data_IF_808936459445
#
_entry.id   IF_808936459445
#
_cell.length_a   1.000
_cell.length_b   1.000
_cell.length_c   1.000
_cell.angle_alpha   90.00
_cell.angle_beta   90.00
_cell.angle_gamma   90.00
#
_symmetry.space_group_name_H-M   'P 1'
#
loop_
_entity.id
_entity.type
_entity.pdbx_description
1 polymer ?
#
# COMPACT_ATOMS: atom_id res chain seq x y z
N UNK A 1 -10.86 -8.13 1.13
CA UNK A 1 -9.65 -8.83 0.45
C UNK A 1 -9.86 -10.01 0.20
N UNK A 2 -10.18 -9.89 -1.14
CA UNK A 2 -10.53 -11.65 -2.36
C UNK A 2 -9.80 -12.52 -1.72
N UNK A 3 -8.45 -12.02 -1.77
CA UNK A 3 -7.06 -12.96 -1.72
C UNK A 3 -6.76 -13.53 -0.43
N UNK A 4 -7.98 -14.17 0.50
CA UNK A 4 -8.06 -14.65 1.82
C UNK A 4 -7.36 -16.39 1.85
N UNK A 5 -7.30 -17.07 2.61
CA UNK A 5 -7.08 -18.25 3.36
C UNK A 5 -7.40 -19.00 2.02
N UNK A 6 -8.85 -19.02 1.68
CA UNK A 6 -9.17 -19.92 0.80
C UNK A 6 -8.29 -19.98 -1.04
N UNK A 7 -8.33 -18.92 -1.23
CA UNK A 7 -7.41 -18.62 -2.20
C UNK A 7 -5.96 -19.12 -2.51
N UNK A 8 -5.47 -19.03 -1.10
CA UNK A 8 -4.07 -19.82 -1.21
C UNK A 8 -4.18 -21.03 -1.27
N UNK A 9 -5.04 -21.75 -0.59
CA UNK A 9 -5.31 -23.04 -0.57
C UNK A 9 -5.26 -23.46 -2.28
N UNK A 10 -5.95 -22.95 -3.03
CA UNK A 10 -6.64 -23.42 -4.25
C UNK A 10 -4.87 -23.04 -4.96
N UNK A 11 -4.36 -21.74 -4.70
CA UNK A 11 -3.31 -21.39 -5.02
C UNK A 11 -1.92 -22.89 -4.89
N UNK A 12 -2.17 -23.13 -3.87
CA UNK A 12 -1.10 -24.14 -3.00
C UNK A 12 -1.29 -25.48 -4.08
N UNK A 13 -2.78 -26.07 -4.60
CA UNK A 13 -2.77 -27.15 -4.77
C UNK A 13 -2.47 -26.85 -6.57
N UNK A 14 -3.02 -25.76 -6.64
CA UNK A 14 -2.40 -25.46 -8.36
C UNK A 14 -0.78 -25.90 -8.64
N UNK A 15 -0.62 -25.04 -7.64
CA UNK A 15 1.19 -25.09 -7.40
C UNK A 15 1.90 -26.77 -6.83
N UNK A 16 0.96 -27.02 -6.22
CA UNK A 16 1.35 -28.49 -6.22
C UNK A 16 1.39 -29.38 -7.27
N UNK A 17 0.16 -28.98 -8.00
CA UNK A 17 0.50 -30.36 -9.45
C UNK A 17 0.89 -29.80 -10.61
N UNK A 18 1.46 -28.57 -10.73
CA UNK A 18 2.31 -27.73 -11.60
C UNK A 18 3.99 -28.06 -11.10
N UNK A 19 4.47 -27.69 -9.98
CA UNK A 19 5.81 -27.60 -9.54
C UNK A 19 6.68 -28.69 -8.87
N UNK A 20 5.41 -29.50 -8.34
CA UNK A 20 6.25 -30.73 -7.40
C UNK A 20 7.22 -31.54 -8.01
N UNK A 21 8.11 -31.81 -7.81
CA UNK A 21 9.30 -32.50 -7.92
C UNK A 21 10.02 -31.59 -8.78
N UNK A 22 9.65 -30.23 -9.26
CA UNK A 22 10.41 -29.39 -10.32
C UNK A 22 11.70 -28.64 -9.91
N UNK A 23 12.41 -28.02 -10.69
CA UNK A 23 14.06 -27.89 -10.63
C UNK A 23 14.16 -26.85 -10.64
N UNK A 24 14.77 -25.85 -9.98
CA UNK A 24 14.57 -24.36 -9.86
C UNK A 24 15.84 -23.89 -11.18
N UNK A 25 15.13 -23.81 -12.24
CA UNK A 25 16.29 -23.34 -13.35
C UNK A 25 17.20 -22.07 -13.42
N UNK A 26 15.82 -20.70 -12.69
CA UNK A 26 16.47 -19.33 -12.97
C UNK A 26 15.65 -18.77 -11.79
N UNK A 27 16.19 -18.06 -11.24
CA UNK A 27 16.14 -16.96 -9.82
C UNK A 27 16.31 -15.56 -10.43
N UNK A 28 15.37 -14.66 -10.37
CA UNK A 28 15.58 -13.19 -11.30
C UNK A 28 14.71 -12.25 -9.71
N UNK A 29 15.00 -11.54 -9.74
CA UNK A 29 14.51 -10.17 -8.70
C UNK A 29 14.42 -9.43 -9.30
N UNK A 30 13.40 -8.67 -10.41
CA UNK A 30 13.11 -7.99 -11.20
C UNK A 30 12.63 -6.67 -10.71
N UNK A 31 12.62 -6.48 -9.11
CA UNK A 31 11.80 -5.24 -8.25
C UNK A 31 12.56 -5.21 -7.29
N UNK A 32 12.71 -4.27 -6.01
CA UNK A 32 13.06 -4.83 -4.74
C UNK A 32 12.36 -5.89 -4.08
N UNK A 33 11.02 -5.70 -4.05
CA UNK A 33 10.09 -6.52 -3.74
C UNK A 33 9.72 -7.63 -3.99
N UNK A 34 10.27 -8.05 -5.35
CA UNK A 34 10.15 -9.27 -6.37
C UNK A 34 10.36 -10.50 -6.82
N UNK A 35 10.06 -11.61 -6.82
CA UNK A 35 11.13 -12.69 -7.07
C UNK A 35 10.05 -13.18 -8.30
N UNK A 36 11.03 -13.70 -9.66
CA UNK A 36 10.47 -14.67 -10.47
C UNK A 36 11.69 -15.84 -10.69
N UNK A 37 10.72 -16.62 -10.52
CA UNK A 37 11.18 -17.48 -10.10
C UNK A 37 11.28 -18.85 -11.85
N UNK A 38 11.73 -19.34 -12.52
CA UNK A 38 11.80 -20.49 -13.64
C UNK A 38 12.12 -22.22 -12.79
N UNK A 39 10.65 -22.25 -13.57
CA UNK A 39 11.43 -24.31 -12.57
C UNK A 39 10.79 -25.02 -13.96
N UNK A 40 11.40 -26.23 -13.79
CA UNK A 40 11.65 -27.16 -15.35
C UNK A 40 11.14 -28.16 -13.88
N UNK A 41 9.66 -28.82 -14.76
CA UNK A 41 8.55 -29.51 -13.84
C UNK A 41 8.44 -30.82 -14.96
N UNK A 42 8.09 -31.34 -14.12
CA UNK A 42 7.82 -32.61 -15.00
C UNK A 42 6.29 -32.70 -16.41
N UNK A 43 5.83 -31.50 -15.66
CA UNK A 43 4.99 -30.45 -16.74
C UNK A 43 5.43 -29.85 -17.77
N UNK A 44 6.58 -30.02 -17.45
CA UNK A 44 7.28 -28.77 -18.28
C UNK A 44 7.82 -27.22 -17.92
N UNK A 45 7.98 -26.28 -18.11
CA UNK A 45 8.73 -24.81 -17.82
C UNK A 45 7.65 -23.88 -17.40
N UNK A 46 7.52 -23.85 -16.19
CA UNK A 46 6.76 -22.62 -15.84
C UNK A 46 7.45 -21.50 -14.83
N UNK A 47 7.34 -20.36 -14.67
CA UNK A 47 7.08 -19.18 -14.00
C UNK A 47 6.31 -18.78 -13.55
N UNK A 48 6.97 -18.78 -11.69
CA UNK A 48 5.87 -18.17 -10.94
C UNK A 48 6.66 -16.86 -10.30
N UNK A 49 5.66 -15.87 -10.32
CA UNK A 49 6.10 -14.74 -9.53
C UNK A 49 5.31 -14.65 -8.39
N UNK A 50 6.27 -13.87 -7.38
CA UNK A 50 6.08 -13.52 -5.98
C UNK A 50 6.23 -12.43 -6.05
N UNK A 51 5.23 -11.41 -5.60
CA UNK A 51 5.46 -10.36 -5.10
C UNK A 51 5.16 -9.94 -3.77
N UNK A 52 6.21 -9.53 -3.04
CA UNK A 52 5.71 -8.71 -1.34
C UNK A 52 5.86 -7.24 -1.46
N UNK A 53 5.02 -6.66 -2.43
CA UNK A 53 4.47 -6.32 -2.57
C UNK A 53 3.34 -5.38 -1.18
N UNK A 54 3.59 -4.18 -0.59
CA UNK A 54 2.92 -3.41 0.32
C UNK A 54 1.50 -3.25 -0.13
N UNK A 55 1.41 -2.99 -1.60
CA UNK A 55 -0.15 -2.44 -1.74
C UNK A 55 -0.61 -3.13 -3.02
N UNK A 56 0.24 -4.52 -3.16
CA UNK A 56 -0.36 -5.65 -4.00
C UNK A 56 0.64 -6.93 -3.82
N UNK A 57 0.77 -7.49 -2.89
CA UNK A 57 1.18 -9.02 -3.14
C UNK A 57 0.92 -10.03 -3.38
N UNK A 58 0.98 -10.53 -3.79
CA UNK A 58 0.62 -11.61 -4.89
C UNK A 58 1.80 -12.63 -5.49
N UNK A 59 1.09 -13.94 -5.48
CA UNK A 59 1.76 -15.19 -6.04
C UNK A 59 1.19 -15.81 -7.39
N UNK A 60 1.36 -15.97 -8.08
CA UNK A 60 0.85 -16.59 -9.22
C UNK A 60 1.87 -17.31 -10.35
N UNK A 61 1.38 -18.26 -11.12
CA UNK A 61 2.29 -18.86 -12.15
C UNK A 61 2.22 -17.73 -14.00
N UNK A 62 2.63 -17.20 -14.31
CA UNK A 62 2.96 -16.64 -15.54
C UNK A 62 3.66 -16.94 -16.78
N UNK A 63 3.16 -16.46 -18.04
CA UNK A 63 3.56 -16.77 -19.05
C UNK A 63 5.07 -15.86 -19.30
N UNK A 64 4.42 -14.48 -18.50
CA UNK A 64 5.77 -12.90 -18.48
C UNK A 64 6.94 -13.63 -18.18
N UNK A 65 7.91 -12.63 -18.89
CA UNK A 65 8.98 -12.70 -18.55
C UNK A 65 9.79 -11.08 -18.05
N UNK A 66 9.65 -10.79 -16.71
CA UNK A 66 10.30 -9.61 -16.53
C UNK A 66 11.51 -9.46 -17.14
N UNK A 67 12.48 -8.01 -17.50
CA UNK A 67 13.54 -7.38 -17.58
C UNK A 67 13.97 -7.27 -16.04
N UNK A 68 14.92 -8.49 -15.72
CA UNK A 68 16.19 -8.29 -14.60
C UNK A 68 17.16 -6.63 -14.44
N UNK A 69 17.30 -6.32 -13.21
CA UNK A 69 18.18 -5.29 -13.17
C UNK A 69 19.34 -6.04 -13.42
N UNK A 70 20.97 -5.23 -14.28
CA UNK A 70 22.15 -5.76 -14.33
C UNK A 70 22.84 -6.55 -13.40
N UNK A 71 22.96 -5.99 -11.94
CA UNK A 71 23.18 -6.26 -10.86
C UNK A 71 21.89 -7.21 -9.95
N UNK A 72 22.22 -8.39 -9.45
CA UNK A 72 21.36 -8.62 -9.03
C UNK A 72 21.09 -8.61 -7.44
N UNK A 73 19.89 -8.11 -6.92
CA UNK A 73 20.40 -7.92 -5.21
C UNK A 73 20.79 -9.32 -4.66
N UNK A 74 21.18 -8.91 -3.07
CA UNK A 74 21.67 -9.95 -2.30
C UNK A 74 20.62 -11.19 -2.33
N UNK A 75 19.56 -10.30 -2.17
CA UNK A 75 18.72 -12.03 -1.41
C UNK A 75 18.53 -12.82 -2.86
N UNK A 76 18.47 -12.20 -3.84
CA UNK A 76 18.31 -12.75 -5.09
C UNK A 76 19.80 -13.66 -5.27
N UNK A 77 20.97 -13.23 -4.97
CA UNK A 77 22.63 -14.10 -5.37
C UNK A 77 22.55 -15.03 -3.92
N UNK A 78 21.77 -15.14 -2.54
CA UNK A 78 21.72 -15.88 -1.63
C UNK A 78 21.08 -16.91 -2.37
N UNK A 79 19.72 -16.69 -2.68
CA UNK A 79 19.00 -17.37 -3.65
C UNK A 79 19.46 -18.66 -4.56
N UNK A 80 20.23 -17.85 -5.38
CA UNK A 80 20.84 -18.48 -6.22
C UNK A 80 22.02 -19.11 -5.81
N UNK A 81 23.11 -19.00 -4.80
CA UNK A 81 24.09 -19.70 -4.14
C UNK A 81 23.15 -21.15 -3.33
N UNK A 82 22.34 -20.85 -2.66
CA UNK A 82 21.83 -21.76 -2.00
C UNK A 82 20.26 -23.06 -2.91
N UNK A 83 19.68 -22.40 -3.51
CA UNK A 83 18.27 -23.04 -3.89
C UNK A 83 19.26 -23.38 -5.74
N UNK A 84 19.44 -22.65 -6.39
CA UNK A 84 19.56 -22.89 -7.57
C UNK A 84 19.91 -24.60 -7.82
N UNK A 85 19.44 -25.12 -9.26
CA UNK A 85 19.10 -26.40 -9.59
C UNK A 85 18.22 -26.95 -8.56
N UNK A 86 18.27 -26.72 -7.08
CA UNK A 86 17.40 -27.39 -6.09
C UNK A 86 15.80 -28.05 -6.51
N UNK A 87 15.61 -29.02 -6.16
CA UNK A 87 14.24 -29.82 -6.23
C UNK A 87 13.15 -29.30 -4.99
N UNK A 88 12.19 -28.66 -5.75
CA UNK A 88 10.43 -28.36 -5.00
C UNK A 88 10.34 -29.73 -4.40
N UNK A 89 10.18 -30.28 -3.43
CA UNK A 89 9.90 -31.30 -2.76
C UNK A 89 8.37 -31.62 -1.68
N UNK A 90 8.07 -30.27 -1.59
CA UNK A 90 6.99 -29.76 -1.08
C UNK A 90 6.15 -28.51 -1.08
N UNK A 91 5.32 -27.68 -1.20
CA UNK A 91 4.59 -27.08 -1.47
C UNK A 91 3.39 -27.00 -0.45
N UNK A 92 3.36 -26.39 0.82
CA UNK A 92 2.04 -26.11 1.87
C UNK A 92 1.89 -24.88 2.35
N UNK A 93 0.57 -25.07 3.04
CA UNK A 93 -0.06 -23.83 3.78
C UNK A 93 -0.39 -24.31 5.18
N UNK A 94 0.02 -23.29 5.94
CA UNK A 94 -0.19 -23.59 7.70
C UNK A 94 -1.63 -23.34 8.01
N UNK A 95 -2.74 -24.10 8.18
CA UNK A 95 -4.03 -23.91 8.35
C UNK A 95 -4.55 -23.56 7.00
N UNK A 96 -4.98 -22.09 7.09
CA UNK A 96 -5.70 -21.10 6.05
C UNK A 96 -5.07 -20.69 6.13
N UNK A 97 -3.73 -19.95 6.74
CA UNK A 97 -3.18 -19.33 6.84
C UNK A 97 -2.63 -18.23 5.07
N UNK A 98 -2.79 -17.05 5.02
CA UNK A 98 -1.79 -16.43 4.04
C UNK A 98 -0.34 -16.58 3.45
N UNK A 99 0.02 -17.51 3.77
CA UNK A 99 1.51 -18.44 3.84
C UNK A 99 1.26 -19.57 3.30
N UNK A 100 2.81 -19.48 2.48
CA UNK A 100 3.34 -20.88 1.55
C UNK A 100 4.30 -21.10 1.67
N UNK A 101 4.73 -22.52 2.04
CA UNK A 101 5.78 -22.99 1.71
C UNK A 101 5.89 -23.82 0.99
N UNK A 102 7.66 -23.40 0.74
CA UNK A 102 8.06 -24.61 -0.39
C UNK A 102 9.42 -24.81 0.33
N UNK A 103 9.34 -26.20 0.30
CA UNK A 103 10.24 -27.04 0.96
C UNK A 103 11.61 -27.05 -0.36
N UNK A 104 12.55 -27.08 -0.45
CA UNK A 104 13.32 -27.57 -1.60
C UNK A 104 14.60 -27.95 -0.69
N UNK A 105 14.67 -28.92 -1.79
CA UNK A 105 16.07 -29.67 -1.51
C UNK A 105 17.22 -29.81 -2.32
N UNK A 106 18.26 -29.72 -2.06
CA UNK A 106 19.60 -29.42 -2.55
C UNK A 106 20.77 -29.42 -2.09
N UNK A 107 21.55 -30.01 -2.59
CA UNK A 107 23.00 -30.31 -2.44
C UNK A 107 23.94 -29.07 -1.46
N UNK A 108 24.70 -28.81 -0.30
CA UNK A 108 24.77 -28.07 0.37
C UNK A 108 26.84 -28.03 -0.26
N UNK A 109 27.43 -27.16 0.22
CA UNK A 109 28.36 -27.46 -0.38
C UNK A 109 29.57 -28.03 -0.10
N UNK A 110 29.30 -29.17 0.79
CA UNK A 110 30.10 -30.70 1.12
C UNK A 110 29.47 -31.42 0.15
N UNK A 111 28.24 -31.63 -0.68
CA UNK A 111 27.71 -32.25 -1.31
C UNK A 111 26.83 -33.36 -0.61
N UNK A 112 26.26 -32.87 0.30
CA UNK A 112 25.21 -33.66 1.43
C UNK A 112 23.71 -33.08 0.85
N UNK A 113 23.00 -33.78 0.98
CA UNK A 113 21.59 -33.63 0.77
C UNK A 113 20.88 -32.56 1.84
N UNK A 114 20.48 -31.65 2.17
CA UNK A 114 19.88 -30.74 3.02
C UNK A 114 18.89 -30.34 2.57
N UNK A 115 17.52 -29.66 3.01
CA UNK A 115 16.56 -28.60 2.85
C UNK A 115 16.37 -27.45 3.22
N UNK A 116 15.41 -26.74 2.93
CA UNK A 116 15.61 -25.06 3.06
C UNK A 116 14.36 -24.87 2.63
N UNK A 117 13.34 -23.82 3.63
CA UNK A 117 12.02 -23.26 3.25
C UNK A 117 12.22 -21.78 2.28
N UNK A 118 11.68 -21.61 1.38
CA UNK A 118 11.20 -20.19 1.10
C UNK A 118 9.53 -20.26 1.16
N UNK A 119 9.50 -19.41 2.23
CA UNK A 119 8.42 -18.76 2.78
C UNK A 119 7.47 -17.80 2.23
N UNK A 120 6.00 -17.68 1.33
CA UNK A 120 5.99 -16.28 1.23
C UNK A 120 4.75 -16.28 1.98
N UNK A 121 4.52 -14.67 2.16
CA UNK A 121 3.49 -13.85 3.06
C UNK A 121 3.05 -13.49 2.41
N UNK A 122 1.30 -13.32 2.54
CA UNK A 122 0.43 -12.35 1.58
C UNK A 122 -0.09 -11.68 2.40
N UNK A 123 -0.15 -10.66 3.57
CA UNK A 123 -0.39 -10.01 4.59
C UNK A 123 -0.10 -8.26 4.25
N UNK A 124 -0.75 -8.21 2.92
CA UNK A 124 -0.86 -6.73 2.89
C UNK A 124 0.50 -5.68 3.00
N UNK A 125 0.88 -4.69 3.71
CA UNK A 125 2.07 -4.22 3.91
C UNK A 125 2.94 -5.02 4.65
N UNK A 126 2.70 -5.85 5.42
CA UNK A 126 3.15 -6.95 6.22
C UNK A 126 3.89 -8.48 4.89
N UNK A 127 3.38 -8.36 3.83
CA UNK A 127 4.20 -9.42 3.06
C UNK A 127 5.43 -9.03 2.84
N UNK A 128 6.17 -10.68 2.90
CA UNK A 128 7.39 -10.93 2.76
C UNK A 128 7.61 -12.13 2.00
N UNK A 129 9.25 -11.93 1.91
CA UNK A 129 9.62 -13.60 1.45
C UNK A 129 10.68 -13.42 2.03
N UNK A 130 10.91 -15.12 2.72
CA UNK A 130 11.78 -15.30 4.03
C UNK A 130 12.12 -16.81 3.76
N UNK A 131 13.58 -16.79 3.65
CA UNK A 131 14.14 -18.13 3.41
C UNK A 131 15.28 -18.36 4.40
N UNK A 132 14.84 -19.95 4.98
CA UNK A 132 14.97 -20.35 6.07
C UNK A 132 15.81 -21.72 5.94
N UNK A 133 16.54 -22.20 6.99
CA UNK A 133 17.15 -23.45 7.54
C UNK A 133 15.66 -24.15 7.71
N UNK A 134 15.63 -25.62 7.43
CA UNK A 134 14.73 -26.54 8.07
C UNK A 134 14.36 -26.77 9.53
N UNK A 135 15.09 -25.68 10.38
CA UNK A 135 14.44 -26.14 11.52
C UNK A 135 13.97 -24.89 11.86
N UNK A 136 14.36 -23.86 11.11
CA UNK A 136 13.18 -22.54 11.70
C UNK A 136 13.94 -21.62 11.23
N UNK A 137 16.00 -21.15 11.23
CA UNK A 137 15.99 -20.47 11.24
C UNK A 137 16.41 -19.37 10.37
N UNK A 138 15.90 -17.80 9.91
CA UNK A 138 15.89 -17.45 9.19
C UNK A 138 17.25 -17.43 8.61
N UNK A 139 17.54 -17.24 7.47
CA UNK A 139 18.43 -16.97 6.21
C UNK A 139 18.48 -15.80 6.20
N UNK A 140 17.61 -15.32 5.75
CA UNK A 140 17.66 -13.81 5.24
C UNK A 140 16.51 -13.78 4.25
N UNK A 141 15.69 -12.84 4.23
CA UNK A 141 14.35 -11.99 3.88
C UNK A 141 14.48 -10.95 2.78
N UNK A 142 13.53 -11.23 1.77
CA UNK A 142 13.51 -9.88 0.83
C UNK A 142 13.08 -8.44 1.36
N UNK A 143 12.96 -8.49 2.65
CA UNK A 143 12.48 -7.25 3.69
C UNK A 143 12.84 -7.91 4.88
N UNK A 144 13.74 -7.14 5.43
CA UNK A 144 14.34 -6.99 6.83
C UNK A 144 13.46 -6.36 7.92
N UNK A 145 12.95 -7.00 8.69
CA UNK A 145 11.95 -6.32 9.88
C UNK A 145 12.85 -5.96 11.20
N UNK A 146 13.07 -5.00 11.65
CA UNK A 146 13.87 -5.37 13.30
C UNK A 146 12.77 -5.09 13.77
N UNK A 147 13.01 -4.67 15.43
CA UNK A 147 12.49 -4.81 16.50
C UNK A 147 11.83 -3.40 16.45
N UNK A 148 12.16 -1.99 15.67
CA UNK A 148 11.88 -0.65 15.83
C UNK A 148 10.70 -0.12 14.96
N UNK A 149 10.81 -1.80 14.10
CA UNK A 149 9.94 -1.89 12.72
C UNK A 149 7.96 -2.60 13.03
N UNK A 150 8.88 -3.61 14.19
CA UNK A 150 7.39 -4.57 14.30
C UNK A 150 7.72 -4.41 15.81
N UNK A 151 6.96 -4.69 16.73
CA UNK A 151 6.84 -4.84 18.54
C UNK A 151 6.38 -6.50 17.98
N UNK A 152 5.76 -7.32 16.98
CA UNK A 152 5.28 -8.82 17.05
C UNK A 152 6.53 -9.10 17.01
N UNK A 153 7.06 -9.23 15.48
CA UNK A 153 8.40 -10.01 15.55
C UNK A 153 9.81 -9.70 14.44
N UNK A 154 10.82 -10.09 14.80
CA UNK A 154 11.83 -9.77 13.99
C UNK A 154 11.44 -10.50 12.97
N UNK A 155 12.23 -9.95 11.98
CA UNK A 155 12.33 -11.15 10.78
C UNK A 155 13.92 -10.38 10.02
N UNK A 156 15.01 -11.25 10.46
CA UNK A 156 16.48 -10.47 10.49
C UNK A 156 17.45 -11.92 10.27
N UNK A 157 18.44 -11.72 9.71
CA UNK A 157 18.85 -13.21 9.80
C UNK A 157 19.45 -13.82 10.86
N UNK A 158 19.12 -15.02 11.46
CA UNK A 158 19.75 -15.90 12.53
C UNK A 158 18.78 -15.53 13.59
N UNK A 159 17.43 -15.25 13.22
CA UNK A 159 16.27 -15.38 14.32
C UNK A 159 16.00 -16.71 13.57
N UNK A 160 14.76 -17.55 14.77
CA UNK A 160 13.94 -17.92 14.24
C UNK A 160 12.62 -17.67 13.81
N UNK A 161 11.84 -17.94 12.38
CA UNK A 161 10.98 -17.88 11.95
C UNK A 161 9.52 -18.48 12.71
N UNK A 162 8.42 -17.54 12.69
CA UNK A 162 7.10 -18.28 13.39
C UNK A 162 6.21 -17.21 13.04
N UNK A 163 5.18 -17.81 12.76
CA UNK A 163 4.07 -16.84 12.60
C UNK A 163 2.95 -16.61 13.98
N UNK A 164 3.10 -15.24 13.37
CA UNK A 164 2.69 -14.15 14.84
C UNK A 164 1.05 -14.62 15.28
N UNK A 165 0.74 -15.14 16.01
CA UNK A 165 -0.76 -15.40 16.82
C UNK A 165 -1.08 -14.33 17.13
N UNK A 166 -1.48 -13.30 16.13
CA UNK A 166 -2.03 -11.92 16.99
C UNK A 166 -3.56 -11.74 17.30
N UNK A 167 -4.16 -13.21 16.65
CA UNK A 167 -5.74 -12.68 16.86
C UNK A 167 -6.50 -13.77 17.25
N UNK A 168 -5.98 -15.38 18.00
CA UNK A 168 -6.25 -16.05 18.70
C UNK A 168 -7.57 -16.71 17.43
N UNK A 169 -7.54 -17.04 15.98
CA UNK A 169 -8.55 -17.48 15.36
C UNK A 169 -8.54 -18.98 15.20
N UNK A 170 -9.97 -19.47 15.24
CA UNK A 170 -9.74 -20.89 15.41
C UNK A 170 -9.25 -21.83 13.67
N UNK A 171 -8.90 -22.29 13.67
CA UNK A 171 -8.87 -23.68 12.44
C UNK A 171 -10.14 -23.79 11.69
N UNK A 172 -10.40 -23.32 10.52
CA UNK A 172 -11.74 -23.63 9.95
C UNK A 172 -11.84 -24.66 9.82
N UNK A 173 -10.80 -25.33 9.74
CA UNK A 173 -10.90 -26.84 8.66
C UNK A 173 -10.88 -27.79 10.15
N UNK A 174 -10.85 -27.38 11.09
CA UNK A 174 -10.54 -28.73 11.95
C UNK A 174 -11.91 -28.52 12.86
N UNK A 175 -12.11 -27.18 13.52
CA UNK A 175 -13.13 -26.84 14.19
C UNK A 175 -14.40 -27.55 14.71
N UNK A 176 -14.71 -28.08 15.71
CA UNK A 176 -15.92 -29.01 16.28
C UNK A 176 -17.16 -28.17 16.54
N UNK A 177 -18.61 -28.43 16.25
CA UNK A 177 -19.74 -28.11 16.53
C UNK A 177 -20.15 -26.95 17.98
N UNK A 178 -19.55 -27.90 18.65
CA UNK A 178 -19.49 -27.11 20.58
C UNK A 178 -18.70 -25.37 20.19
N UNK A 179 -17.29 -25.58 19.77
CA UNK A 179 -16.37 -24.99 19.65
C UNK A 179 -16.85 -23.44 18.72
N UNK A 180 -17.53 -23.45 17.77
CA UNK A 180 -18.01 -23.09 16.78
C UNK A 180 -19.12 -22.24 17.18
N UNK A 181 -20.13 -22.63 17.89
CA UNK A 181 -21.14 -22.40 18.51
C UNK A 181 -20.46 -21.47 19.79
N UNK A 182 -19.40 -21.58 20.47
CA UNK A 182 -18.81 -20.36 21.42
C UNK A 182 -18.53 -19.49 21.26
N UNK A 183 -17.30 -19.75 19.54
CA UNK A 183 -16.86 -18.74 18.88
C UNK A 183 -17.97 -17.34 18.87
N UNK A 184 -19.10 -18.23 18.05
CA UNK A 184 -20.28 -17.42 17.72
C UNK A 184 -21.00 -16.66 18.84
N UNK A 185 -20.90 -16.96 19.63
CA UNK A 185 -22.17 -16.19 20.96
C UNK A 185 -21.02 -15.78 21.55
N UNK A 186 -19.16 -15.59 21.78
CA UNK A 186 -18.55 -14.98 22.17
C UNK A 186 -18.60 -13.33 22.15
N UNK A 187 -19.10 -12.87 21.40
CA UNK A 187 -19.37 -11.21 21.32
C UNK A 187 -20.56 -11.33 20.45
N UNK A 188 -21.34 -10.13 20.93
CA UNK A 188 -22.57 -9.73 20.45
C UNK A 188 -22.54 -8.92 18.98
N UNK A 189 -22.08 -9.25 17.63
CA UNK A 189 -21.68 -8.88 16.44
C UNK A 189 -22.30 -9.59 15.28
N UNK A 190 -22.63 -8.66 14.10
CA UNK A 190 -23.24 -9.31 13.09
C UNK A 190 -22.59 -10.30 12.60
N UNK A 191 -22.93 -11.88 11.78
CA UNK A 191 -23.17 -13.40 12.19
C UNK A 191 -21.89 -13.24 11.26
N UNK A 192 -21.95 -12.25 9.96
CA UNK A 192 -20.86 -12.21 9.23
C UNK A 192 -19.61 -12.04 9.78
N UNK A 193 -19.47 -10.85 10.40
CA UNK A 193 -18.54 -10.37 10.98
C UNK A 193 -17.82 -11.31 11.72
N UNK A 194 -18.61 -12.32 12.39
CA UNK A 194 -18.00 -13.21 14.10
C UNK A 194 -17.87 -14.57 12.85
N UNK A 195 -18.04 -14.73 11.57
CA UNK A 195 -16.95 -15.57 11.11
C UNK A 195 -15.66 -15.29 10.77
N UNK A 196 -15.46 -14.07 10.00
CA UNK A 196 -14.01 -13.79 9.30
C UNK A 196 -13.29 -13.42 10.58
N UNK A 197 -14.06 -12.72 11.62
CA UNK A 197 -13.18 -12.56 12.75
C UNK A 197 -12.58 -13.58 13.90
N UNK A 198 -13.73 -14.59 13.79
CA UNK A 198 -13.24 -15.90 14.47
C UNK A 198 -12.35 -17.02 13.86
N UNK A 199 -12.53 -17.08 12.65
CA UNK A 199 -11.82 -18.12 11.35
C UNK A 199 -10.95 -17.18 10.78
N UNK A 200 -9.67 -18.05 10.90
CA UNK A 200 -8.44 -17.99 10.06
C UNK A 200 -8.79 -18.34 8.32
N UNK A 201 -8.48 -17.25 7.58
CA UNK A 201 -8.14 -17.33 5.91
C UNK A 201 -9.40 -16.76 6.28
N UNK A 202 -10.42 -16.97 6.28
CA UNK A 202 -11.82 -16.88 5.95
C UNK A 202 -11.88 -15.13 5.57
N UNK A 203 -12.18 -14.74 4.28
CA UNK A 203 -12.98 -13.22 4.26
C UNK A 203 -13.54 -12.45 4.31
N UNK A 204 -14.54 -11.34 4.50
CA UNK A 204 -15.44 -10.84 4.81
C UNK A 204 -16.22 -11.52 3.65
N UNK A 205 -15.94 -11.42 2.41
CA UNK A 205 -16.96 -12.22 1.35
C UNK A 205 -17.39 -13.67 1.61
N UNK A 206 -16.27 -14.56 1.83
CA UNK A 206 -16.58 -15.61 1.85
C UNK A 206 -17.52 -15.83 3.06
N UNK A 207 -17.41 -14.59 4.34
CA UNK A 207 -18.46 -15.05 5.45
C UNK A 207 -20.29 -14.68 4.73
N UNK A 208 -19.98 -13.48 4.17
CA UNK A 208 -21.23 -13.20 3.31
C UNK A 208 -21.76 -14.26 2.44
N UNK A 209 -20.95 -14.91 1.67
CA UNK A 209 -21.21 -16.37 1.06
C UNK A 209 -22.08 -17.35 1.72
N UNK A 210 -21.27 -17.78 2.98
CA UNK A 210 -21.75 -18.89 4.06
C UNK A 210 -22.89 -18.24 4.31
N UNK A 211 -23.29 -17.21 5.09
CA UNK A 211 -24.74 -16.43 5.67
C UNK A 211 -25.87 -16.38 4.30
N UNK A 212 -25.37 -16.30 2.96
CA UNK A 212 -25.81 -16.30 1.98
C UNK A 212 -26.69 -17.78 2.07
N UNK A 213 -25.90 -18.67 1.71
CA UNK A 213 -25.96 -20.51 1.74
C UNK A 213 -26.89 -20.92 2.92
N UNK A 214 -26.84 -20.44 3.93
CA UNK A 214 -27.59 -20.62 5.82
C UNK A 214 -28.88 -20.37 5.06
N UNK A 215 -29.20 -19.07 4.16
CA UNK A 215 -30.19 -18.78 4.35
C UNK A 215 -30.16 -17.77 5.60
N UNK A 216 -29.45 -16.89 6.49
CA UNK A 216 -29.04 -16.20 7.39
C UNK A 216 -28.76 -14.79 7.13
N UNK A 217 -29.40 -13.25 7.56
CA UNK A 217 -28.87 -12.42 7.39
C UNK A 217 -27.74 -12.47 7.95
N UNK A 218 -26.83 -11.97 7.26
CA UNK A 218 -25.42 -11.45 7.34
C UNK A 218 -24.99 -10.35 8.58
N UNK A 219 -26.18 -9.88 8.71
CA UNK A 219 -26.50 -7.86 9.85
C UNK A 219 -26.89 -9.06 10.66
N UNK A 220 -27.66 -9.81 11.20
CA UNK A 220 -28.27 -10.38 12.00
C UNK A 220 -27.09 -10.46 13.27
N UNK A 221 -27.78 -9.65 14.26
CA UNK A 221 -26.99 -10.12 15.46
C UNK A 221 -26.58 -11.64 16.15
N UNK A 222 -25.73 -12.48 16.24
CA UNK A 222 -25.14 -13.56 16.39
C UNK A 222 -25.83 -14.16 17.90
N UNK A 223 -26.43 -13.04 18.90
CA UNK A 223 -27.13 -13.71 20.41
C UNK A 223 -28.61 -13.54 19.39
N UNK A 224 -29.09 -13.10 18.38
CA UNK A 224 -30.36 -13.80 17.61
C UNK A 224 -30.64 -15.05 17.14
N UNK A 225 -29.41 -15.73 16.78
CA UNK A 225 -29.06 -17.28 16.45
C UNK A 225 -30.15 -17.56 16.85
N UNK A 226 -31.18 -18.81 17.02
CA UNK A 226 -31.73 -20.14 17.70
C UNK A 226 -30.66 -21.46 18.12
N UNK A 227 -30.80 -22.15 18.83
CA UNK A 227 -29.98 -23.06 18.73
C UNK A 227 -29.78 -23.93 17.59
N UNK A 228 -31.49 -24.48 17.24
CA UNK A 228 -31.37 -24.92 15.95
C UNK A 228 -30.92 -24.30 14.59
N UNK A 229 -30.39 -23.11 14.12
CA UNK A 229 -30.33 -22.10 12.93
C UNK A 229 -28.82 -22.26 13.84
N UNK A 230 -28.11 -22.16 14.88
CA UNK A 230 -26.73 -22.43 14.56
C UNK A 230 -25.93 -23.47 14.47
N UNK A 231 -27.00 -25.01 14.54
CA UNK A 231 -26.51 -26.43 14.25
C UNK A 231 -26.92 -26.52 12.61
N UNK A 232 -27.65 -25.76 11.78
CA UNK A 232 -27.79 -25.80 10.73
C UNK A 232 -26.32 -24.88 10.10
N UNK A 233 -26.11 -23.77 10.45
CA UNK A 233 -25.14 -22.72 9.66
C UNK A 233 -23.79 -23.36 9.91
N UNK A 234 -23.54 -24.39 11.23
CA UNK A 234 -22.38 -25.14 11.57
C UNK A 234 -22.11 -26.44 10.12
N UNK A 235 -23.33 -26.82 9.60
CA UNK A 235 -23.48 -28.14 8.77
C UNK A 235 -22.92 -27.09 7.46
N UNK A 236 -23.33 -25.96 7.34
CA UNK A 236 -23.76 -25.22 6.09
C UNK A 236 -21.62 -24.66 5.75
N UNK A 237 -21.60 -24.37 6.95
CA UNK A 237 -20.04 -23.66 7.31
C UNK A 237 -19.11 -24.82 6.22
N UNK A 238 -19.35 -26.35 6.98
CA UNK A 238 -18.55 -27.26 6.91
C UNK A 238 -18.78 -27.92 5.29
N UNK A 239 -20.10 -27.83 4.61
CA UNK A 239 -19.94 -28.35 3.59
C UNK A 239 -19.64 -27.10 2.37
N UNK A 240 -19.17 -25.68 3.21
CA UNK A 240 -18.84 -25.20 2.20
C UNK A 240 -17.16 -25.02 1.97
N UNK A 241 -16.74 -25.66 3.18
CA UNK A 241 -15.34 -26.02 3.40
C UNK A 241 -15.18 -27.22 2.95
N UNK A 242 -15.66 -28.42 2.92
CA UNK A 242 -15.29 -29.88 2.32
C UNK A 242 -14.50 -29.54 0.61
N UNK A 243 -15.12 -28.59 -0.33
CA UNK A 243 -14.37 -28.11 -1.08
C UNK A 243 -13.57 -28.08 -1.31
N UNK A 244 -12.87 -27.14 -0.32
CA UNK A 244 -11.14 -26.48 0.10
C UNK A 244 -10.26 -28.01 0.41
N UNK A 245 -10.90 -28.59 1.04
CA UNK A 245 -10.20 -30.47 1.95
C UNK A 245 -10.36 -30.69 0.76
N UNK A 246 -11.47 -31.24 -0.17
CA UNK A 246 -11.51 -31.91 -1.38
C UNK A 246 -10.43 -31.45 -2.65
N UNK A 247 -9.84 -30.27 -2.73
CA UNK A 247 -9.42 -29.78 -3.29
C UNK A 247 -10.51 -29.59 -5.11
N UNK A 248 -11.44 -29.30 -4.77
CA UNK A 248 -12.92 -29.01 -5.55
C UNK A 248 -13.03 -27.51 -5.10
N UNK A 249 -12.08 -26.74 -6.52
CA UNK A 249 -12.23 -25.22 -6.62
C UNK A 249 -12.42 -24.75 -7.78
N UNK A 250 -13.10 -23.79 -7.83
CA UNK A 250 -14.07 -23.34 -9.41
C UNK A 250 -13.60 -22.02 -9.43
N UNK A 251 -12.41 -21.84 -9.64
CA UNK A 251 -11.47 -20.33 -9.82
C UNK A 251 -12.49 -19.38 -10.37
N UNK A 252 -12.70 -17.97 -10.02
CA UNK A 252 -13.97 -16.90 -10.60
C UNK A 252 -13.69 -15.63 -10.78
N UNK A 253 -13.80 -14.95 -11.66
CA UNK A 253 -13.91 -13.47 -11.36
C UNK A 253 -15.53 -13.30 -11.92
N UNK A 254 -16.14 -12.24 -10.93
CA UNK A 254 -17.52 -11.46 -10.64
C UNK A 254 -17.03 -10.27 -11.77
N UNK A 255 -17.72 -9.58 -12.79
CA UNK A 255 -17.18 -8.34 -13.20
C UNK A 255 -19.21 -7.84 -13.59
N UNK A 256 -18.55 -6.38 -12.96
CA UNK A 256 -20.48 -5.38 -13.21
C UNK A 256 -19.82 -4.64 -14.94
N UNK A 257 -20.68 -5.22 -15.67
CA UNK A 257 -20.10 -4.73 -17.18
C UNK A 257 -19.17 -5.23 -17.32
N UNK A 258 -17.89 -4.64 -17.47
CA UNK A 258 -16.26 -5.04 -18.02
C UNK A 258 -15.49 -4.88 -17.05
N UNK A 259 -16.19 -4.31 -15.92
CA UNK A 259 -15.13 -3.72 -14.64
C UNK A 259 -15.00 -5.66 -13.58
N UNK A 260 -13.96 -6.47 -13.49
CA UNK A 260 -13.86 -6.87 -12.60
C UNK A 260 -14.30 -6.55 -11.00
N UNK A 261 -15.19 -6.88 -10.39
CA UNK A 261 -15.20 -6.38 -9.19
C UNK A 261 -14.67 -7.26 -7.72
N UNK A 262 -15.10 -8.42 -7.81
CA UNK A 262 -14.48 -9.74 -7.49
C UNK A 262 -14.13 -10.80 -8.11
N UNK A 263 -13.08 -11.60 -7.30
CA UNK A 263 -12.71 -13.02 -7.88
C UNK A 263 -12.77 -14.17 -6.27
N UNK A 264 -12.93 -15.52 -6.94
CA UNK A 264 -12.94 -16.06 -5.77
C UNK A 264 -12.68 -17.71 -6.51
N UNK A 265 -11.93 -18.16 -5.79
CA UNK A 265 -11.80 -20.13 -5.57
C UNK A 265 -12.87 -21.29 -5.69
N UNK A 266 -14.06 -20.47 -4.97
CA UNK A 266 -15.34 -21.33 -4.98
C UNK A 266 -16.39 -20.31 -5.37
N UNK A 267 -17.66 -20.60 -5.84
CA UNK A 267 -18.69 -20.42 -6.18
C UNK A 267 -18.84 -19.02 -5.24
N UNK A 268 -19.82 -18.18 -5.79
CA UNK A 268 -19.98 -16.90 -4.69
C UNK A 268 -21.52 -16.68 -5.26
N UNK A 269 -22.41 -17.06 -4.67
CA UNK A 269 -23.98 -17.33 -5.11
C UNK A 269 -24.19 -16.06 -4.73
N UNK A 270 -24.27 -15.44 -4.01
CA UNK A 270 -24.46 -13.78 -3.46
C UNK A 270 -24.53 -12.75 -4.35
N UNK A 271 -23.85 -13.35 -5.25
CA UNK A 271 -23.01 -12.21 -6.21
C UNK A 271 -23.45 -12.31 -7.42
N UNK A 272 -24.82 -13.00 -7.59
CA UNK A 272 -25.97 -13.37 -8.87
C UNK A 272 -26.25 -12.27 -9.63
N UNK A 273 -26.01 -11.12 -9.30
CA UNK A 273 -26.18 -10.03 -10.03
C UNK A 273 -24.88 -9.85 -10.93
N UNK A 274 -23.67 -10.24 -10.68
CA UNK A 274 -22.35 -10.17 -11.41
C UNK A 274 -22.62 -10.88 -12.60
N UNK A 275 -21.91 -11.11 -13.88
CA UNK A 275 -21.65 -12.05 -14.56
C UNK A 275 -20.11 -12.64 -13.95
N UNK A 276 -20.69 -13.79 -14.03
CA UNK A 276 -19.59 -14.85 -13.22
C UNK A 276 -18.68 -15.37 -14.42
N UNK A 277 -17.14 -15.54 -14.96
CA UNK A 277 -16.39 -16.21 -15.68
C UNK A 277 -15.64 -17.28 -14.75
N UNK A 278 -15.82 -18.45 -15.25
CA UNK A 278 -15.50 -19.36 -14.52
C UNK A 278 -13.69 -19.83 -15.56
N UNK A 279 -12.63 -20.02 -14.67
CA UNK A 279 -11.04 -20.49 -15.13
C UNK A 279 -10.45 -21.65 -14.69
N UNK A 280 -10.16 -22.57 -15.24
CA UNK A 280 -9.07 -23.80 -14.60
C UNK A 280 -8.40 -23.41 -14.16
N UNK A 281 -7.84 -22.28 -13.68
CA UNK A 281 -6.35 -21.80 -12.99
C UNK A 281 -6.50 -20.82 -12.57
N UNK A 282 -6.26 -20.78 -10.90
CA UNK A 282 -6.34 -19.37 -10.12
C UNK A 282 -5.18 -18.90 -10.17
N UNK A 283 -3.98 -18.99 -10.93
CA UNK A 283 -3.01 -18.15 -11.18
C UNK A 283 -3.36 -17.04 -12.56
N UNK A 284 -4.66 -17.47 -13.18
CA UNK A 284 -4.82 -16.97 -14.83
C UNK A 284 -5.91 -15.76 -13.97
N UNK A 285 -6.94 -16.29 -12.57
CA UNK A 285 -7.55 -15.30 -12.23
C UNK A 285 -7.21 -14.13 -11.68
N UNK A 286 -6.35 -14.42 -10.89
CA UNK A 286 -5.35 -13.74 -10.41
C UNK A 286 -4.76 -12.30 -11.41
N UNK A 287 -3.87 -13.42 -12.76
CA UNK A 287 -3.56 -12.59 -13.59
C UNK A 287 -4.21 -11.17 -14.02
N UNK A 288 -5.54 -11.96 -13.97
CA UNK A 288 -6.92 -11.08 -15.41
C UNK A 288 -7.40 -9.89 -14.23
N UNK A 289 -7.39 -10.60 -13.13
CA UNK A 289 -8.18 -9.66 -12.08
C UNK A 289 -7.23 -8.27 -11.50
N UNK A 290 -5.89 -8.51 -11.50
CA UNK A 290 -4.56 -7.92 -11.25
C UNK A 290 -4.26 -7.05 -12.38
N UNK A 291 -4.17 -7.44 -13.75
CA UNK A 291 -3.59 -6.89 -14.83
C UNK A 291 -4.63 -5.39 -14.50
N UNK A 292 -5.78 -5.54 -14.66
CA UNK A 292 -6.50 -4.15 -14.84
C UNK A 292 -6.61 -3.46 -13.52
N UNK A 293 -6.70 -4.37 -12.57
CA UNK A 293 -6.28 -3.04 -11.54
C UNK A 293 -5.07 -2.60 -11.28
N UNK A 294 -3.64 -3.33 -11.54
CA UNK A 294 -2.59 -2.39 -11.95
C UNK A 294 -2.23 -1.30 -12.87
N UNK A 295 -2.98 -1.46 -14.37
CA UNK A 295 -3.29 -0.63 -14.76
C UNK A 295 -4.06 0.72 -14.45
N UNK A 296 -5.16 0.27 -13.78
CA UNK A 296 -6.01 1.87 -13.39
C UNK A 296 -5.20 2.14 -11.96
N UNK A 297 -4.47 1.38 -11.09
CA UNK A 297 -3.60 1.90 -9.90
C UNK A 297 -2.45 3.11 -10.58
N UNK A 298 -1.95 1.94 -11.66
CA UNK A 298 -0.43 2.93 -12.15
C UNK A 298 -1.08 4.63 -13.21
N UNK A 299 -2.12 4.71 -13.61
CA UNK A 299 -2.73 5.58 -14.00
C UNK A 299 -3.11 6.41 -12.90
N UNK A 300 -4.10 6.59 -11.71
CA UNK A 300 -4.32 7.19 -10.57
C UNK A 300 -3.04 7.37 -9.76
N UNK A 301 -2.00 6.79 -9.81
CA UNK A 301 -0.36 7.29 -9.33
C UNK A 301 0.04 7.93 -10.14
N UNK A 302 0.17 7.86 -11.37
CA UNK A 302 1.17 8.82 -11.71
C UNK A 302 0.10 10.16 -12.11
N UNK A 303 -0.95 9.81 -12.14
CA UNK A 303 -2.44 11.06 -12.43
C UNK A 303 -2.21 12.13 -11.00
N UNK A 304 -2.06 11.47 -10.07
CA UNK A 304 -1.65 12.05 -8.85
C UNK A 304 -0.49 12.90 -8.66
N UNK A 305 0.61 12.34 -8.75
CA UNK A 305 2.24 12.88 -8.73
C UNK A 305 1.70 14.02 -10.08
N UNK A 306 1.11 13.77 -11.27
CA UNK A 306 1.33 14.86 -12.17
C UNK A 306 0.08 16.28 -11.26
N UNK A 307 -0.35 16.12 -10.85
CA UNK A 307 -1.53 17.06 -10.59
C UNK A 307 -0.74 17.50 -9.18
N UNK A 308 -0.40 16.81 -8.52
CA UNK A 308 1.05 17.28 -7.06
C UNK A 308 1.70 18.21 -7.91
N UNK A 309 2.65 18.06 -8.96
CA UNK A 309 3.62 19.04 -9.70
C UNK A 309 2.78 20.26 -10.13
N UNK A 310 1.80 19.96 -10.89
CA UNK A 310 1.04 21.22 -10.96
C UNK A 310 0.58 22.38 -10.26
N UNK A 311 -0.11 21.51 -9.29
CA UNK A 311 -0.56 22.27 -7.92
C UNK A 311 0.56 23.00 -7.78
N UNK A 312 1.91 22.40 -6.80
CA UNK A 312 2.75 23.30 -6.53
C UNK A 312 3.31 24.41 -7.26
N UNK A 313 3.55 24.13 -8.47
CA UNK A 313 3.86 25.21 -9.27
C UNK A 313 2.91 26.30 -9.44
N UNK A 314 1.09 25.82 -9.51
CA UNK A 314 0.36 26.91 -9.64
C UNK A 314 0.18 27.69 -8.24
N UNK A 315 0.20 27.41 -7.24
CA UNK A 315 0.93 28.10 -5.51
C UNK A 315 1.56 28.75 -5.76
N UNK A 316 3.21 28.29 -6.58
CA UNK A 316 4.12 28.98 -6.47
C UNK A 316 3.99 30.29 -7.36
N UNK A 317 3.77 30.17 -8.18
CA UNK A 317 3.20 31.09 -9.70
C UNK A 317 1.56 32.07 -8.87
N UNK A 318 1.01 31.67 -8.38
CA UNK A 318 0.05 32.37 -7.59
C UNK A 318 0.35 33.26 -6.45
N UNK A 319 1.76 32.58 -5.41
CA UNK A 319 2.30 33.44 -4.67
C UNK A 319 3.12 34.72 -5.18
N UNK A 320 4.01 34.13 -6.12
CA UNK A 320 4.95 35.09 -6.77
C UNK A 320 4.06 36.21 -7.69
N UNK A 321 2.78 36.38 -8.08
CA UNK A 321 1.41 36.83 -8.60
C UNK A 321 1.28 38.39 -7.47
N UNK A 322 0.72 37.53 -6.18
CA UNK A 322 0.36 38.60 -5.70
C UNK A 322 1.50 39.80 -4.92
N UNK A 323 2.72 38.63 -4.49
CA UNK A 323 3.86 39.47 -3.94
C UNK A 323 4.14 41.05 -5.46
N UNK A 324 3.95 40.72 -6.79
CA UNK A 324 4.42 41.51 -7.59
C UNK A 324 3.19 42.43 -7.43
N UNK A 325 1.92 42.16 -7.33
CA UNK A 325 1.01 42.89 -7.24
C UNK A 325 0.76 43.92 -6.18
N UNK A 326 1.18 43.39 -5.23
CA UNK A 326 1.46 44.20 -3.84
C UNK A 326 2.68 45.07 -4.10
N UNK A 327 3.67 44.72 -4.30
CA UNK A 327 4.82 45.65 -5.03
C UNK A 327 4.56 46.88 -5.80
N UNK A 328 3.59 46.62 -6.89
CA UNK A 328 3.39 47.04 -7.90
C UNK A 328 2.77 48.22 -7.17
N UNK A 329 1.61 47.94 -6.22
CA UNK A 329 0.25 48.80 -5.94
C UNK A 329 1.65 49.93 -4.62
N UNK A 330 2.38 49.53 -3.94
CA UNK A 330 3.40 49.78 -3.17
C UNK A 330 4.01 50.89 -4.10
N UNK A 331 4.28 50.74 -5.32
CA UNK A 331 5.03 51.53 -5.94
C UNK A 331 3.99 53.08 -7.08
N UNK A 332 2.68 52.50 -6.91
CA UNK A 332 1.92 53.68 -7.38
C UNK A 332 2.11 55.10 -6.42
N UNK A 333 2.33 54.89 -5.69
CA UNK A 333 2.46 56.06 -5.08
C UNK A 333 3.59 56.32 -3.98
N UNK A 334 5.14 56.18 -5.50
CA UNK A 334 6.01 56.83 -4.96
C UNK A 334 6.97 58.06 -5.29
N UNK A 335 6.24 58.64 -6.16
CA UNK A 335 6.26 60.23 -6.59
C UNK A 335 5.68 60.91 -5.36
N UNK A 336 4.92 60.21 -4.39
CA UNK A 336 4.74 61.23 -2.86
C UNK A 336 6.07 61.08 -2.18
N UNK A 337 6.86 60.10 -2.35
CA UNK A 337 8.05 60.47 -1.48
C UNK A 337 8.78 61.26 -2.44
N UNK A 338 9.43 61.45 -2.96
CA UNK A 338 9.96 62.39 -4.41
C UNK A 338 9.55 63.72 -3.96
N UNK A 339 8.21 64.04 -3.58
CA UNK A 339 7.42 65.41 -3.35
C UNK A 339 7.75 65.69 -1.58
N UNK A 340 7.23 64.59 -0.89
CA UNK A 340 8.08 65.36 0.41
C UNK A 340 9.74 65.19 0.78
N UNK A 341 10.17 64.16 0.40
CA UNK A 341 11.71 65.04 0.23
C UNK A 341 12.02 66.65 -0.23
N UNK A 342 11.77 67.01 -1.41
CA UNK A 342 11.91 68.37 -1.74
C UNK A 342 10.99 69.13 -0.83
N UNK A 343 9.65 69.29 -0.42
CA UNK A 343 9.47 69.85 0.29
C UNK A 343 10.02 70.24 1.63
N UNK A 344 10.71 69.06 2.71
CA UNK A 344 11.18 68.65 3.65
C UNK A 344 12.53 69.73 3.26
N UNK A 345 12.69 69.61 2.07
CA UNK A 345 14.45 70.06 1.58
C UNK A 345 14.35 71.61 1.51
N UNK A 346 12.99 71.88 1.00
CA UNK A 346 12.70 73.59 0.69
C UNK A 346 12.57 74.46 2.14
N UNK A 347 11.66 73.69 3.19
CA UNK A 347 10.63 74.26 4.14
C UNK A 347 11.20 73.95 5.54
N UNK A 348 12.37 72.74 5.27
CA UNK A 348 12.70 72.55 6.62
C UNK A 348 13.48 73.08 7.27
N UNK A 349 13.78 74.19 7.40
CA UNK A 349 15.37 75.19 7.68
C UNK A 349 14.33 76.09 8.96
N UNK A 350 13.02 76.06 9.00
CA UNK A 350 12.24 76.93 9.54
C UNK A 350 11.67 75.71 10.94
N UNK A 351 11.92 74.34 11.17
CA UNK A 351 11.88 73.38 12.39
C UNK A 351 12.03 73.62 12.89
N UNK A 352 11.45 73.39 14.07
CA UNK A 352 12.43 73.09 15.63
C UNK A 352 12.36 71.99 15.67
N UNK A 353 13.77 71.72 16.37
CA UNK A 353 14.24 70.58 16.83
C UNK A 353 13.19 69.76 17.27
N UNK A 354 12.43 68.39 16.92
CA UNK A 354 11.89 67.17 17.51
C UNK A 354 10.41 67.22 17.13
N UNK A 355 10.27 68.27 15.76
CA UNK A 355 8.84 68.37 14.94
C UNK A 355 8.58 66.96 14.59
N UNK A 356 7.51 66.92 14.85
CA UNK A 356 6.76 65.20 14.14
C UNK A 356 6.17 65.73 12.64
N UNK A 357 5.75 66.56 12.56
CA UNK A 357 5.09 66.95 11.09
C UNK A 357 5.56 68.19 10.17
N UNK A 358 5.76 68.10 9.15
CA UNK A 358 6.01 69.65 8.45
C UNK A 358 4.67 69.69 7.54
N UNK A 359 3.71 70.83 7.69
CA UNK A 359 2.68 71.23 6.90
C UNK A 359 3.54 72.23 6.34
N UNK A 360 3.38 71.90 4.73
CA UNK A 360 3.69 72.47 3.71
C UNK A 360 3.04 72.95 2.68
N UNK A 361 2.82 74.02 1.79
CA UNK A 361 2.69 73.44 0.56
C UNK A 361 3.37 73.15 -0.16
N UNK A 362 2.47 72.45 -1.65
CA UNK A 362 2.67 71.56 -2.61
C UNK A 362 2.93 72.35 -3.47
N UNK A 363 4.04 73.27 -3.84
CA UNK A 363 3.84 73.84 -5.23
C UNK A 363 4.09 73.10 -6.57
N UNK A 364 3.23 71.63 -6.27
CA UNK A 364 3.13 70.99 -7.76
C UNK A 364 1.22 71.07 -7.93
N UNK A 365 1.00 70.91 -6.99
CA UNK A 365 -0.76 71.19 -6.94
C UNK A 365 -1.38 72.29 -6.20
N UNK A 366 -0.71 73.01 -5.75
CA UNK A 366 -0.99 73.97 -4.59
C UNK A 366 -2.07 73.11 -3.50
N UNK A 367 -1.29 72.37 -3.15
CA UNK A 367 -2.74 71.77 -1.92
C UNK A 367 -1.64 71.72 -0.50
N UNK A 368 -2.04 71.87 0.81
CA UNK A 368 -0.99 71.85 1.81
C UNK A 368 -1.21 70.20 2.25
N UNK A 369 -0.10 70.08 2.33
CA UNK A 369 0.24 68.50 3.02
C UNK A 369 1.36 68.52 4.07
N UNK A 370 0.55 67.31 4.96
CA UNK A 370 1.60 67.36 6.14
C UNK A 370 2.25 65.96 6.39
N UNK A 371 3.51 65.95 6.35
CA UNK A 371 5.00 65.29 5.97
C UNK A 371 5.33 64.90 7.66
N UNK A 372 5.11 63.31 7.23
CA UNK A 372 5.89 62.92 8.99
C UNK A 372 6.95 62.64 8.82
N UNK A 373 7.27 63.12 10.37
CA UNK A 373 8.73 63.73 10.22
C UNK A 373 9.46 62.34 11.28
N UNK A 374 10.58 62.18 11.38
CA UNK A 374 11.06 61.07 12.24
C UNK A 374 11.87 61.96 13.31
N UNK A 375 11.45 62.14 15.01
CA UNK A 375 11.53 63.29 15.48
C UNK A 375 13.24 63.39 16.17
N UNK A 376 13.85 61.83 15.75
CA UNK A 376 15.48 61.69 15.71
C UNK A 376 16.05 62.38 14.97
N UNK A 377 15.96 62.63 13.88
CA UNK A 377 16.37 62.91 12.71
C UNK A 377 16.71 64.41 12.32
N UNK A 378 17.63 64.97 11.90
CA UNK A 378 17.44 66.14 10.99
C UNK A 378 16.47 66.18 9.77
N UNK A 379 15.93 67.71 9.70
CA UNK A 379 15.34 67.95 8.67
C UNK A 379 15.99 66.99 7.06
N UNK A 380 17.39 67.50 6.95
CA UNK A 380 17.85 66.86 6.10
C UNK A 380 17.88 65.44 5.97
N UNK A 381 18.43 65.07 7.20
CA UNK A 381 17.94 63.46 6.96
C UNK A 381 16.37 62.64 7.10
N UNK A 382 16.04 63.24 7.22
CA UNK A 382 14.56 63.32 6.98
C UNK A 382 14.29 63.05 5.35
N UNK A 383 14.74 64.29 4.54
CA UNK A 383 14.18 64.63 3.32
C UNK A 383 14.99 63.43 2.79
N UNK A 384 16.43 62.74 3.09
CA UNK A 384 17.34 61.70 2.92
C UNK A 384 16.50 60.49 2.53
N UNK A 385 16.21 60.41 3.63
CA UNK A 385 15.11 59.22 3.63
C UNK A 385 13.90 59.05 2.65
N UNK A 386 12.84 60.09 2.69
CA UNK A 386 12.32 60.05 1.51
C UNK A 386 12.87 59.81 0.42
N UNK A 387 13.72 60.47 0.02
CA UNK A 387 14.62 60.00 -1.37
C UNK A 387 14.75 58.69 -1.34
N UNK A 388 15.43 57.93 -0.27
CA UNK A 388 15.79 57.27 -0.07
C UNK A 388 14.65 55.89 -0.24
N UNK A 389 13.73 56.10 -0.17
CA UNK A 389 12.60 55.42 -0.38
C UNK A 389 11.89 55.52 -1.79
N UNK A 390 11.73 56.36 -2.31
CA UNK A 390 11.74 56.51 -3.72
C UNK A 390 12.19 56.14 -4.25
N UNK A 391 13.73 55.93 -4.35
CA UNK A 391 14.72 55.32 -5.03
C UNK A 391 14.50 53.72 -5.04
N UNK A 392 14.16 53.28 -3.60
CA UNK A 392 13.75 51.75 -3.51
C UNK A 392 12.79 51.38 -4.51
N UNK A 393 11.98 52.24 -4.35
CA UNK A 393 10.39 51.36 -5.25
C UNK A 393 10.62 52.05 -6.79
N UNK A 394 11.87 53.08 -6.95
CA UNK A 394 11.82 53.41 -8.28
C UNK A 394 12.53 52.16 -8.99
N UNK A 395 13.42 51.68 -8.22
CA UNK A 395 14.31 49.99 -8.84
C UNK A 395 13.47 48.92 -8.56
N UNK A 396 12.19 48.60 -8.11
CA UNK A 396 12.07 47.41 -7.88
C UNK A 396 10.24 47.23 -8.85
#
# INVERSE_FOLDING_TARGET
MAFDGIVVANLVHELKEQLLNGRIAKIAQPEADELLLTIKSPKGQRRLSISASASLPLIYLTDANKPSPMTAPNFCMLLRKHIANGRIVDIWQPKLERIIHFTIEHLDELGDLCRKDLIVEIMGKHSNIIFCTSDGTIIDSIKHVSAQMSSVREVLPGRDYFIPDTMEKADPLTISEAEFHTLLRAKPMPVSKAIYTSFTGISPVTAEEICFLSGIDSRLPTSELSADVCVHFYNQFCIYLSAVREGDFSPSVYYDGKEPKEFSSLALEHLHTYHRETFSSISHVLETYYATKNQITRIRQKSADLRHIVQTALERARKKYALQMRQLSDTEDRDKYKVYGELIHTYGYNLEPGAKVLEALNYYNNEMVKIPLDTTKTPLENAQRYFEKYNKQKRT
#
